data_IF_291461935043
#
_entry.id   IF_291461935043
#
_cell.length_a   1.000
_cell.length_b   1.000
_cell.length_c   1.000
_cell.angle_alpha   90.00
_cell.angle_beta   90.00
_cell.angle_gamma   90.00
#
_symmetry.space_group_name_H-M   'P 1'
#
loop_
_entity.id
_entity.type
_entity.pdbx_description
1 polymer ?
#
# COMPACT_ATOMS: atom_id res chain seq x y z
N UNK A 1 27.19 21.14 -7.25
CA UNK A 1 26.22 20.00 -7.51
C UNK A 1 27.67 19.05 -7.65
N UNK A 2 28.79 18.81 -7.79
CA UNK A 2 29.38 17.33 -7.82
C UNK A 2 29.77 16.91 -6.45
N UNK A 3 29.88 17.67 -5.26
CA UNK A 3 30.10 17.38 -4.04
C UNK A 3 28.73 16.76 -3.30
N UNK A 4 27.47 16.70 -3.64
CA UNK A 4 26.08 16.43 -3.65
C UNK A 4 25.93 15.20 -4.28
N UNK A 5 26.36 15.21 -5.33
CA UNK A 5 25.96 13.50 -6.29
C UNK A 5 26.75 12.52 -5.28
N UNK A 6 28.14 13.13 -5.05
CA UNK A 6 29.29 12.05 -4.43
C UNK A 6 28.55 12.09 -3.47
N UNK A 7 27.98 12.67 -2.91
CA UNK A 7 27.69 12.02 -1.51
C UNK A 7 26.58 11.58 -1.23
N UNK A 8 25.28 11.48 -2.28
CA UNK A 8 24.71 10.34 -2.58
C UNK A 8 24.99 9.22 -3.15
N UNK A 9 26.08 9.05 -3.87
CA UNK A 9 26.80 7.78 -4.21
C UNK A 9 27.37 7.20 -3.13
N UNK A 10 27.95 7.90 -2.14
CA UNK A 10 28.61 6.70 -1.47
C UNK A 10 27.62 6.70 -0.14
N UNK A 11 26.42 7.44 0.34
CA UNK A 11 25.03 6.96 0.99
C UNK A 11 24.77 5.43 0.20
N UNK A 12 24.21 5.90 -1.37
CA UNK A 12 23.85 4.35 -1.78
C UNK A 12 24.39 3.32 -1.64
N UNK A 13 26.12 3.38 -1.85
CA UNK A 13 26.54 2.24 -1.74
C UNK A 13 26.76 1.72 -0.47
N UNK A 14 26.85 2.53 0.72
CA UNK A 14 27.08 2.33 2.17
C UNK A 14 25.63 1.35 2.45
N UNK A 15 24.57 1.66 2.13
CA UNK A 15 23.28 1.42 2.45
C UNK A 15 23.66 -0.61 2.07
N UNK A 16 23.39 -0.84 0.63
CA UNK A 16 24.15 -1.68 0.19
C UNK A 16 24.47 -2.53 0.46
N UNK A 17 26.03 -2.17 0.92
CA UNK A 17 26.78 -2.66 1.79
C UNK A 17 26.41 -3.43 3.14
N UNK A 18 25.71 -2.54 3.76
CA UNK A 18 25.41 -2.91 5.17
C UNK A 18 23.86 -3.94 4.84
N UNK A 19 23.26 -4.05 4.03
CA UNK A 19 21.95 -4.52 3.34
C UNK A 19 22.49 -5.96 3.18
N UNK A 20 23.77 -6.30 2.19
CA UNK A 20 24.63 -6.94 2.11
C UNK A 20 25.20 -7.89 3.28
N UNK A 21 25.68 -7.06 4.06
CA UNK A 21 26.10 -7.46 5.66
C UNK A 21 25.06 -8.21 6.54
N UNK A 22 23.84 -7.72 6.08
CA UNK A 22 22.77 -8.03 6.85
C UNK A 22 22.42 -9.47 6.98
N UNK A 23 21.95 -9.53 5.60
CA UNK A 23 22.03 -10.78 4.47
C UNK A 23 22.64 -11.86 4.87
N UNK A 24 24.15 -11.32 4.59
CA UNK A 24 25.43 -12.61 5.18
C UNK A 24 25.20 -13.08 6.61
N UNK A 25 24.86 -11.94 7.32
CA UNK A 25 25.13 -12.32 9.35
C UNK A 25 23.66 -12.98 9.61
N UNK A 26 22.65 -13.18 8.63
CA UNK A 26 21.30 -13.58 9.11
C UNK A 26 21.67 -15.40 8.15
N UNK A 27 22.19 -15.35 7.23
CA UNK A 27 22.77 -16.45 6.79
C UNK A 27 24.10 -17.33 7.44
N UNK A 28 24.96 -16.99 7.51
CA UNK A 28 25.78 -17.39 8.99
C UNK A 28 25.13 -17.98 10.13
N UNK A 29 24.46 -16.68 10.87
CA UNK A 29 23.72 -17.23 11.83
C UNK A 29 23.15 -18.77 11.65
N UNK A 30 22.08 -18.95 10.40
CA UNK A 30 21.30 -20.16 10.17
C UNK A 30 21.87 -21.28 10.01
N UNK A 31 23.24 -21.32 9.46
CA UNK A 31 23.89 -21.94 9.51
C UNK A 31 24.89 -22.50 10.79
N UNK A 32 25.02 -21.46 11.67
CA UNK A 32 25.72 -21.70 12.84
C UNK A 32 24.84 -22.41 13.37
N UNK A 33 23.53 -22.34 13.71
CA UNK A 33 22.43 -22.91 14.57
C UNK A 33 22.25 -24.49 13.65
N UNK A 34 22.24 -24.53 12.58
CA UNK A 34 22.31 -26.11 12.03
C UNK A 34 23.42 -26.57 12.35
N UNK A 35 24.88 -26.11 12.24
CA UNK A 35 25.83 -27.02 12.47
C UNK A 35 25.75 -27.05 14.01
N UNK A 36 25.47 -26.36 15.03
CA UNK A 36 25.32 -26.62 16.38
C UNK A 36 24.06 -27.61 16.72
N UNK A 37 23.19 -27.80 15.84
CA UNK A 37 22.02 -28.87 16.14
C UNK A 37 22.53 -29.99 15.77
N UNK A 38 23.56 -30.36 14.44
CA UNK A 38 23.79 -31.30 13.90
C UNK A 38 25.47 -31.78 14.76
N UNK A 39 26.11 -31.33 15.66
CA UNK A 39 27.08 -31.31 16.35
C UNK A 39 26.03 -32.05 17.60
N UNK A 40 24.87 -31.44 18.41
CA UNK A 40 24.28 -32.07 19.07
C UNK A 40 24.11 -33.61 19.33
N UNK A 41 23.26 -33.36 17.95
CA UNK A 41 23.02 -35.17 17.26
C UNK A 41 24.32 -36.06 16.98
N UNK A 42 25.22 -35.22 16.69
CA UNK A 42 26.76 -36.45 16.64
C UNK A 42 26.85 -36.60 17.84
N UNK A 43 26.44 -36.10 18.48
CA UNK A 43 27.16 -36.41 20.38
C UNK A 43 26.00 -37.35 21.01
N UNK A 44 24.71 -37.24 20.50
CA UNK A 44 23.58 -37.89 20.96
C UNK A 44 23.50 -39.46 20.11
N UNK A 45 24.08 -39.78 19.28
CA UNK A 45 24.20 -41.38 18.88
C UNK A 45 23.18 -41.69 17.82
N UNK A 46 23.72 -42.61 17.15
CA UNK A 46 23.14 -42.93 15.90
C UNK A 46 21.73 -43.11 16.09
N UNK A 47 20.92 -42.29 15.85
CA UNK A 47 19.46 -42.12 15.35
C UNK A 47 19.14 -42.41 13.55
N UNK A 48 19.03 -43.60 13.58
CA UNK A 48 19.15 -43.62 11.55
C UNK A 48 18.00 -43.00 11.36
N UNK A 49 16.77 -42.40 11.49
CA UNK A 49 15.40 -41.84 11.54
C UNK A 49 15.87 -40.59 11.67
N UNK A 50 16.36 -40.33 12.51
CA UNK A 50 16.51 -38.48 12.65
C UNK A 50 17.90 -38.00 11.72
N UNK A 51 18.53 -38.91 11.51
CA UNK A 51 19.52 -39.19 10.26
C UNK A 51 18.95 -38.57 8.30
N UNK A 52 17.84 -39.24 8.76
CA UNK A 52 17.15 -39.11 7.35
C UNK A 52 16.04 -38.23 7.07
N UNK A 53 15.70 -38.04 8.26
CA UNK A 53 14.91 -36.84 8.48
C UNK A 53 15.40 -34.87 7.98
N UNK A 54 16.48 -35.23 8.85
CA UNK A 54 17.94 -34.18 8.81
C UNK A 54 18.18 -33.70 6.79
N UNK A 55 18.38 -35.27 6.72
CA UNK A 55 18.73 -35.32 4.96
C UNK A 55 17.35 -34.93 3.89
N UNK A 56 16.16 -35.36 4.51
CA UNK A 56 15.09 -35.08 3.85
C UNK A 56 14.95 -33.08 4.10
N UNK A 57 15.17 -32.75 4.98
CA UNK A 57 14.67 -31.41 5.37
C UNK A 57 16.23 -30.52 4.75
N UNK A 58 17.15 -31.02 4.66
CA UNK A 58 18.59 -30.79 3.82
C UNK A 58 17.74 -30.06 2.14
N UNK A 59 17.52 -31.61 2.04
CA UNK A 59 16.88 -31.50 0.57
C UNK A 59 15.89 -30.24 0.25
N UNK A 60 15.19 -30.22 0.69
CA UNK A 60 13.82 -29.09 0.97
C UNK A 60 14.30 -27.83 0.89
N UNK A 61 15.10 -27.54 1.87
CA UNK A 61 15.70 -26.42 2.09
C UNK A 61 16.63 -26.68 0.78
N UNK A 62 17.56 -26.98 0.33
CA UNK A 62 17.81 -26.59 -1.12
C UNK A 62 17.44 -26.41 -1.97
N UNK A 63 16.38 -27.46 -2.35
CA UNK A 63 15.09 -27.43 -3.73
C UNK A 63 14.61 -25.86 -3.06
N UNK A 64 13.91 -25.05 -2.52
CA UNK A 64 13.40 -24.17 -1.75
C UNK A 64 15.00 -22.68 -2.08
N UNK A 65 16.00 -23.34 -1.75
CA UNK A 65 17.07 -22.18 -2.17
C UNK A 65 16.98 -21.95 -3.50
N UNK A 66 17.07 -22.82 -4.35
CA UNK A 66 17.47 -22.76 -6.03
C UNK A 66 15.76 -22.29 -6.34
N UNK A 67 14.98 -22.58 -5.89
CA UNK A 67 13.04 -22.27 -6.09
C UNK A 67 13.59 -20.62 -6.25
N UNK A 68 14.22 -19.92 -5.35
CA UNK A 68 14.39 -18.95 -4.35
C UNK A 68 15.21 -17.56 -5.05
N UNK A 69 15.90 -18.14 -5.92
CA UNK A 69 17.17 -17.30 -6.83
C UNK A 69 16.47 -15.80 -6.87
N UNK A 70 17.54 -15.02 -5.90
CA UNK A 70 17.32 -13.89 -5.63
C UNK A 70 16.76 -13.08 -7.02
N UNK A 71 17.55 -13.44 -8.13
CA UNK A 71 17.16 -12.95 -9.38
C UNK A 71 16.10 -12.83 -9.82
N UNK A 72 15.06 -14.21 -10.03
CA UNK A 72 13.79 -14.24 -9.92
C UNK A 72 12.81 -13.82 -9.16
N UNK A 73 13.10 -13.72 -7.93
CA UNK A 73 12.19 -12.71 -6.75
C UNK A 73 12.10 -10.92 -7.35
N UNK A 74 13.74 -10.90 -7.35
CA UNK A 74 13.77 -9.66 -8.33
C UNK A 74 13.26 -9.14 -9.60
N UNK A 75 13.15 -10.03 -10.88
CA UNK A 75 12.52 -10.17 -11.90
C UNK A 75 11.26 -10.23 -11.88
N UNK A 76 10.36 -11.22 -11.05
CA UNK A 76 8.83 -10.59 -10.69
C UNK A 76 8.54 -9.94 -10.12
N UNK A 77 9.13 -9.00 -8.85
CA UNK A 77 8.95 -7.75 -8.62
C UNK A 77 8.93 -6.65 -9.35
N UNK A 78 10.11 -6.06 -10.53
CA UNK A 78 9.83 -5.72 -11.12
C UNK A 78 8.54 -5.92 -12.35
N UNK A 79 8.37 -6.67 -12.74
CA UNK A 79 7.15 -6.90 -13.79
C UNK A 79 5.68 -6.92 -12.56
N UNK A 80 5.94 -7.45 -11.63
CA UNK A 80 4.43 -6.46 -10.57
C UNK A 80 4.45 -5.27 -10.68
N UNK A 81 5.70 -4.64 -10.12
CA UNK A 81 6.02 -2.72 -10.36
C UNK A 81 5.13 -2.39 -11.62
N UNK A 82 5.94 -2.90 -12.53
CA UNK A 82 5.47 -2.71 -13.98
C UNK A 82 4.17 -2.14 -14.17
N UNK A 83 2.96 -3.21 -13.78
CA UNK A 83 1.82 -3.76 -13.85
C UNK A 83 1.03 -2.48 -13.30
N UNK A 84 1.61 -2.41 -11.76
CA UNK A 84 0.92 -1.68 -10.97
C UNK A 84 0.85 -0.59 -11.17
N UNK A 85 2.30 -0.11 -11.35
CA UNK A 85 2.80 1.55 -11.95
C UNK A 85 1.70 2.22 -13.11
N UNK A 86 1.87 1.18 -14.36
CA UNK A 86 0.59 0.92 -15.63
C UNK A 86 -0.56 1.61 -15.13
N UNK A 87 -1.09 0.32 -13.76
CA UNK A 87 -2.42 0.67 -14.06
C UNK A 87 -2.73 1.95 -13.21
N UNK A 88 -2.12 2.47 -12.17
CA UNK A 88 -1.79 3.56 -11.57
C UNK A 88 -2.04 4.85 -12.65
N UNK A 89 -1.11 4.63 -13.15
CA UNK A 89 -1.13 5.96 -14.25
C UNK A 89 -2.26 5.95 -15.13
N UNK A 90 -3.27 4.93 -15.55
CA UNK A 90 -4.26 4.91 -15.94
C UNK A 90 -5.67 5.62 -15.42
N UNK A 91 -5.49 5.61 -13.85
CA UNK A 91 -6.36 5.96 -12.96
C UNK A 91 -6.30 8.10 -12.87
N UNK A 92 -5.18 7.92 -12.70
CA UNK A 92 -4.46 9.54 -12.86
C UNK A 92 -5.73 10.12 -13.35
N UNK A 93 -5.22 10.65 -15.03
CA UNK A 93 -6.72 11.61 -15.85
C UNK A 93 -7.93 11.36 -15.02
N UNK A 94 -8.53 10.67 -14.43
CA UNK A 94 -9.77 10.43 -13.71
C UNK A 94 -9.81 10.93 -12.69
N UNK A 95 -8.66 11.45 -12.06
CA UNK A 95 -8.66 11.90 -10.15
C UNK A 95 -8.42 13.48 -10.32
N UNK A 96 -8.30 14.43 -9.81
CA UNK A 96 -8.04 15.56 -9.30
C UNK A 96 -6.57 15.64 -8.95
N UNK A 97 -5.29 15.96 -9.93
CA UNK A 97 -4.14 15.73 -10.13
C UNK A 97 -3.43 16.66 -11.32
N UNK A 98 -2.92 17.33 -10.86
CA UNK A 98 -1.83 18.61 -11.70
C UNK A 98 -1.33 18.08 -12.82
N UNK A 99 -0.81 17.05 -12.81
CA UNK A 99 0.10 16.13 -14.19
C UNK A 99 -0.47 14.75 -14.25
N UNK A 100 -1.64 14.57 -14.72
CA UNK A 100 -2.41 13.43 -14.79
C UNK A 100 -2.24 12.30 -15.88
N UNK A 101 -0.85 12.83 -16.34
CA UNK A 101 -0.03 12.35 -17.53
C UNK A 101 1.06 11.98 -17.06
N UNK A 102 2.14 12.29 -16.60
CA UNK A 102 3.22 12.03 -15.72
C UNK A 102 3.18 10.67 -14.96
N UNK A 103 4.07 10.33 -15.58
CA UNK A 103 4.42 8.66 -15.18
C UNK A 103 4.46 8.24 -13.81
N UNK A 104 4.28 7.37 -13.12
CA UNK A 104 4.71 7.25 -11.46
C UNK A 104 5.04 5.95 -11.41
N UNK A 105 6.27 5.62 -10.23
CA UNK A 105 6.31 4.28 -9.77
C UNK A 105 6.58 4.44 -8.81
N UNK A 106 5.97 3.47 -7.77
CA UNK A 106 6.16 2.95 -6.71
C UNK A 106 7.18 2.26 -5.73
N UNK A 107 7.71 3.27 -5.11
CA UNK A 107 9.25 2.72 -4.52
C UNK A 107 8.98 1.73 -3.48
N UNK A 108 8.87 0.67 -3.42
CA UNK A 108 8.93 -0.13 -2.40
C UNK A 108 9.94 -0.04 -1.49
N UNK A 109 11.19 0.40 -2.00
CA UNK A 109 12.09 0.45 -0.38
C UNK A 109 12.07 1.23 0.28
N UNK A 110 11.71 2.49 -0.15
CA UNK A 110 11.03 3.33 0.09
C UNK A 110 9.72 4.07 1.13
N UNK A 111 8.79 2.89 0.81
CA UNK A 111 6.95 2.99 0.57
C UNK A 111 7.05 4.40 -0.05
N UNK A 112 6.90 4.94 -1.21
CA UNK A 112 6.48 5.97 -1.73
C UNK A 112 6.44 5.93 -2.80
N UNK A 113 5.65 6.64 -3.35
CA UNK A 113 5.71 6.93 -4.75
C UNK A 113 6.11 7.96 -5.35
N UNK A 114 6.86 8.05 -6.89
CA UNK A 114 7.71 8.81 -7.05
C UNK A 114 6.78 9.15 -8.81
N UNK A 115 6.98 10.40 -8.75
CA UNK A 115 5.98 11.09 -10.25
C UNK A 115 7.09 11.32 -11.21
N UNK A 116 6.87 11.15 -12.16
CA UNK A 116 8.18 11.22 -12.93
C UNK A 116 8.31 12.73 -14.07
N UNK A 117 7.97 13.93 -13.77
CA UNK A 117 8.03 14.83 -14.52
C UNK A 117 9.23 15.12 -15.74
N UNK A 118 8.81 16.19 -16.46
CA UNK A 118 9.62 16.43 -17.65
C UNK A 118 10.85 16.87 -16.91
N UNK A 119 10.96 18.32 -16.14
CA UNK A 119 11.87 18.62 -16.29
C UNK A 119 12.70 18.05 -14.34
N UNK A 120 11.63 17.55 -13.51
CA UNK A 120 12.41 16.55 -12.67
C UNK A 120 11.18 15.53 -12.03
N UNK A 121 12.06 14.46 -11.34
CA UNK A 121 11.57 13.86 -10.41
C UNK A 121 11.10 14.04 -9.41
N UNK A 122 9.69 13.71 -8.90
CA UNK A 122 9.59 14.35 -7.92
C UNK A 122 8.65 13.07 -6.62
N UNK A 123 9.47 13.26 -5.33
CA UNK A 123 9.12 12.06 -4.17
C UNK A 123 7.64 12.70 -3.63
N UNK A 124 6.45 11.57 -3.85
CA UNK A 124 5.06 12.59 -2.61
C UNK A 124 5.25 13.07 -1.65
N UNK A 125 5.96 13.05 -0.97
CA UNK A 125 6.49 13.85 0.15
C UNK A 125 6.78 15.53 -0.30
N UNK A 126 6.99 15.75 -1.37
CA UNK A 126 7.58 16.76 -2.38
C UNK A 126 6.36 17.14 -2.84
N UNK A 127 5.83 16.99 -3.24
CA UNK A 127 4.27 17.35 -3.44
C UNK A 127 3.49 17.80 -2.61
N UNK A 128 2.98 19.07 -2.55
CA UNK A 128 2.69 20.19 -1.64
C UNK A 128 0.41 20.21 -1.99
N UNK A 129 0.39 19.59 -2.47
CA UNK A 129 -0.84 19.83 -2.74
C UNK A 129 -1.65 18.59 -1.94
N UNK A 130 -2.62 18.76 -1.04
CA UNK A 130 -3.53 17.99 -0.55
C UNK A 130 -4.08 16.37 -1.35
N UNK A 131 -5.20 17.63 -2.76
CA UNK A 131 -5.63 16.64 -4.07
C UNK A 131 -4.45 15.71 -4.54
N UNK A 132 -3.49 16.33 -5.00
CA UNK A 132 -2.32 15.51 -5.36
C UNK A 132 -2.12 14.21 -4.93
N UNK A 133 -2.26 14.32 -3.48
CA UNK A 133 -1.34 13.03 -2.45
C UNK A 133 -2.19 12.02 -2.14
N UNK A 134 -3.64 13.28 -1.98
CA UNK A 134 -4.98 11.54 -2.06
C UNK A 134 -5.35 10.68 -3.46
N UNK A 135 -4.90 11.62 -4.66
CA UNK A 135 -5.39 10.96 -6.19
C UNK A 135 -3.89 9.75 -6.74
N UNK A 136 -2.80 10.47 -5.90
CA UNK A 136 -1.61 9.44 -6.00
C UNK A 136 -1.86 8.22 -5.42
N UNK A 137 -1.98 8.48 -4.26
CA UNK A 137 -2.34 6.97 -2.91
C UNK A 137 -3.30 6.50 -3.88
N UNK A 138 -4.63 7.27 -3.87
CA UNK A 138 -6.22 6.14 -4.49
C UNK A 138 -5.30 5.55 -5.87
N UNK A 139 -5.19 5.82 -6.63
CA UNK A 139 -4.46 5.12 -8.00
C UNK A 139 -3.34 4.40 -7.85
N UNK A 140 -2.45 4.18 -6.53
CA UNK A 140 -1.88 3.04 -6.55
C UNK A 140 -2.05 1.82 -5.87
N UNK A 141 -2.97 2.84 -4.67
CA UNK A 141 -3.59 1.59 -4.09
C UNK A 141 -4.82 0.57 -4.61
N UNK A 142 -5.64 1.09 -5.46
CA UNK A 142 -6.53 0.45 -6.06
C UNK A 142 -5.77 -0.07 -7.09
N UNK A 143 -4.65 0.20 -7.91
CA UNK A 143 -3.80 -0.59 -8.55
C UNK A 143 -3.45 -1.98 -8.30
N UNK A 144 -2.68 -1.79 -6.86
CA UNK A 144 -2.64 -2.98 -5.87
C UNK A 144 -3.72 -4.38 -6.04
N UNK A 145 -4.62 -3.49 -5.39
CA UNK A 145 -5.61 -4.30 -5.17
C UNK A 145 -6.34 -5.20 -6.55
N UNK A 146 -6.22 -4.16 -8.07
CA UNK A 146 -6.68 -4.86 -9.28
C UNK A 146 -4.99 -6.01 -9.54
N UNK A 147 -4.07 -5.50 -8.83
CA UNK A 147 -3.11 -6.70 -9.16
C UNK A 147 -3.43 -7.63 -7.91
N UNK A 148 -3.58 -7.95 -7.12
CA UNK A 148 -3.61 -9.01 -6.58
C UNK A 148 -5.05 -9.65 -6.16
N UNK A 149 -5.70 -9.49 -6.78
CA UNK A 149 -7.19 -9.92 -7.69
C UNK A 149 -6.79 -10.48 -8.45
N UNK A 150 -5.92 -10.76 -9.63
CA UNK A 150 -5.45 -11.02 -10.70
C UNK A 150 -4.44 -12.15 -9.88
N UNK A 151 -3.85 -12.39 -8.88
CA UNK A 151 -3.20 -13.74 -8.74
C UNK A 151 -3.86 -14.52 -8.09
N UNK A 152 -3.69 -15.82 -8.19
CA UNK A 152 -4.08 -16.84 -8.08
C UNK A 152 -3.38 -17.51 -5.98
N UNK A 153 -4.21 -17.41 -5.44
CA UNK A 153 -3.79 -17.47 -4.08
C UNK A 153 -3.12 -16.01 -3.21
N UNK A 154 -3.59 -15.00 -3.74
CA UNK A 154 -2.94 -13.91 -3.20
C UNK A 154 -3.62 -13.91 -1.33
N UNK A 155 -2.48 -13.60 -0.63
CA UNK A 155 -2.70 -13.63 1.04
C UNK A 155 -3.56 -12.42 0.85
N UNK A 156 -3.50 -11.23 0.49
CA UNK A 156 -4.34 -9.93 0.10
C UNK A 156 -5.80 -10.55 0.39
N UNK A 157 -6.69 -9.66 1.13
CA UNK A 157 -8.21 -9.87 1.12
C UNK A 157 -8.84 -9.15 -0.13
N UNK A 158 -9.57 -9.13 -0.58
CA UNK A 158 -10.60 -8.74 -1.56
C UNK A 158 -11.39 -7.32 -1.24
N UNK A 159 -10.70 -6.68 -0.37
CA UNK A 159 -11.14 -5.53 0.70
C UNK A 159 -10.29 -4.57 1.29
N UNK A 160 -10.87 -3.10 1.20
CA UNK A 160 -9.95 -1.89 0.86
C UNK A 160 -10.42 -1.19 2.75
N UNK A 161 -9.86 -0.83 3.41
CA UNK A 161 -11.14 -0.01 4.06
C UNK A 161 -10.33 1.83 3.97
N UNK A 162 -11.30 2.74 3.55
CA UNK A 162 -10.69 3.92 3.34
C UNK A 162 -11.17 4.67 4.47
N UNK A 163 -10.49 5.62 5.49
CA UNK A 163 -10.72 6.24 6.20
C UNK A 163 -10.58 7.92 6.19
N UNK A 164 -11.64 8.61 5.60
CA UNK A 164 -12.03 9.84 5.63
C UNK A 164 -11.01 10.57 4.31
N UNK A 165 -11.07 10.21 3.25
CA UNK A 165 -10.20 10.20 2.17
C UNK A 165 -11.11 11.77 1.02
N UNK A 166 -11.91 12.15 1.62
CA UNK A 166 -12.30 13.97 1.21
C UNK A 166 -11.87 14.92 2.43
N UNK A 167 -11.35 14.24 3.28
CA UNK A 167 -10.36 15.40 4.40
C UNK A 167 -9.42 16.51 4.00
N UNK A 168 -8.93 16.13 2.89
CA UNK A 168 -8.03 16.88 2.02
C UNK A 168 -8.61 18.13 1.62
N UNK A 169 -9.60 18.17 1.41
CA UNK A 169 -10.84 19.33 0.61
C UNK A 169 -11.19 19.76 1.99
N UNK A 170 -11.76 18.93 2.91
CA UNK A 170 -12.41 19.69 3.86
C UNK A 170 -11.51 20.17 4.83
N UNK A 171 -10.90 20.76 5.15
CA UNK A 171 -9.86 20.92 6.17
C UNK A 171 -10.69 21.56 7.65
N UNK A 172 -10.74 20.77 8.81
CA UNK A 172 -11.32 20.76 9.90
C UNK A 172 -10.78 22.35 10.31
N UNK A 173 -11.76 23.69 10.67
CA UNK A 173 -11.67 25.11 11.27
C UNK A 173 -10.57 24.66 12.27
N UNK A 174 -9.58 24.91 12.95
CA UNK A 174 -8.59 24.90 13.97
C UNK A 174 -9.62 25.38 14.66
N UNK A 175 -9.80 24.66 15.65
CA UNK A 175 -10.60 25.26 16.83
C UNK A 175 -9.70 26.09 17.83
N UNK A 176 -9.54 26.89 18.04
CA UNK A 176 -9.05 27.99 18.74
C UNK A 176 -10.31 28.28 19.24
N UNK A 177 -10.61 28.04 20.47
CA UNK A 177 -11.63 28.59 21.85
C UNK A 177 -11.41 30.08 21.98
N UNK A 178 -13.10 30.46 21.46
CA UNK A 178 -13.53 31.31 21.25
C UNK A 178 -13.96 32.24 19.70
N UNK A 179 -14.57 31.54 18.80
CA UNK A 179 -15.59 32.25 17.94
C UNK A 179 -16.13 31.15 17.30
N UNK A 180 -17.31 31.63 17.61
CA UNK A 180 -19.10 31.26 17.16
C UNK A 180 -19.19 31.62 15.72
N UNK A 181 -18.74 31.02 15.00
CA UNK A 181 -19.05 31.06 13.68
C UNK A 181 -20.03 30.45 13.20
N UNK A 182 -21.37 30.89 13.24
CA UNK A 182 -22.68 29.81 12.77
C UNK A 182 -22.96 29.78 10.79
N UNK A 183 -21.50 29.46 10.18
CA UNK A 183 -21.45 29.34 9.16
C UNK A 183 -20.46 27.84 8.73
N UNK A 184 -21.28 26.99 8.50
CA UNK A 184 -19.93 25.90 7.76
C UNK A 184 -19.44 26.22 6.52
N UNK A 185 -18.50 25.87 6.38
CA UNK A 185 -17.38 26.16 5.37
C UNK A 185 -18.24 26.18 4.09
N UNK A 186 -17.95 27.34 3.38
CA UNK A 186 -18.60 26.77 1.83
C UNK A 186 -17.65 26.15 0.78
N UNK A 187 -17.93 24.93 0.94
CA UNK A 187 -17.41 24.26 0.45
C UNK A 187 -17.24 24.78 -1.53
N UNK A 188 -15.86 24.52 -1.97
CA UNK A 188 -15.96 25.19 -2.97
C UNK A 188 -16.19 23.99 -4.01
N UNK A 189 -17.22 24.48 -5.02
CA UNK A 189 -17.98 23.44 -6.43
C UNK A 189 -16.54 22.68 -6.91
N UNK A 190 -15.50 23.09 -6.72
CA UNK A 190 -14.09 22.42 -7.29
C UNK A 190 -13.76 21.41 -6.41
N UNK A 191 -13.39 21.40 -5.32
CA UNK A 191 -13.60 20.21 -4.30
C UNK A 191 -14.10 19.48 -4.57
N UNK A 192 -15.80 20.06 -4.51
CA UNK A 192 -17.00 18.93 -4.39
C UNK A 192 -16.83 17.80 -5.62
N UNK A 193 -16.24 18.86 -6.68
CA UNK A 193 -15.82 17.96 -8.14
C UNK A 193 -15.14 16.76 -7.97
N UNK A 194 -13.96 17.06 -7.50
CA UNK A 194 -12.46 16.68 -7.35
C UNK A 194 -12.65 15.07 -6.49
N UNK A 195 -14.04 15.56 -5.26
CA UNK A 195 -14.32 13.98 -4.38
C UNK A 195 -15.12 13.68 -5.02
N UNK A 196 -16.30 13.72 -5.77
CA UNK A 196 -17.06 13.28 -6.53
C UNK A 196 -16.27 11.84 -8.02
N UNK A 197 -15.27 12.58 -8.62
CA UNK A 197 -14.04 12.07 -9.74
C UNK A 197 -13.44 10.72 -8.37
N UNK A 198 -12.94 10.79 -7.22
CA UNK A 198 -12.58 10.26 -6.38
C UNK A 198 -13.83 8.87 -6.40
N UNK A 199 -14.95 9.12 -5.90
CA UNK A 199 -15.66 7.89 -5.93
C UNK A 199 -16.20 7.15 -7.03
N UNK A 200 -15.97 8.35 -8.38
CA UNK A 200 -16.38 7.69 -9.56
C UNK A 200 -15.36 6.27 -9.90
N UNK A 201 -13.85 6.68 -9.71
CA UNK A 201 -13.15 5.84 -9.44
C UNK A 201 -12.62 4.61 -9.10
N UNK A 202 -13.04 5.17 -7.59
CA UNK A 202 -13.58 4.07 -6.60
C UNK A 202 -14.35 2.98 -7.15
N UNK A 203 -15.93 3.09 -7.59
CA UNK A 203 -16.98 2.75 -8.24
C UNK A 203 -16.59 1.88 -9.08
N UNK A 204 -15.69 2.45 -10.09
CA UNK A 204 -15.58 1.88 -11.45
C UNK A 204 -14.76 0.67 -11.13
N UNK A 205 -13.56 0.79 -10.42
CA UNK A 205 -12.63 0.13 -10.10
C UNK A 205 -13.65 -1.52 -9.12
N UNK A 206 -14.26 -1.33 -8.29
CA UNK A 206 -15.14 -1.64 -7.75
C UNK A 206 -16.02 -2.94 -8.74
N UNK A 207 -16.60 -2.10 -9.71
CA UNK A 207 -17.27 -2.75 -10.92
C UNK A 207 -16.58 -4.10 -11.35
N UNK A 208 -14.93 -3.39 -12.20
CA UNK A 208 -14.08 -4.14 -12.75
C UNK A 208 -13.66 -5.27 -11.92
N UNK A 209 -13.78 -5.52 -10.47
CA UNK A 209 -13.34 -6.30 -9.90
C UNK A 209 -14.56 -7.95 -9.51
N UNK A 210 -15.57 -7.29 -10.50
CA UNK A 210 -17.49 -8.40 -10.91
C UNK A 210 -16.95 -9.27 -9.25
N UNK A 211 -17.21 -8.34 -8.05
CA UNK A 211 -18.07 -9.06 -6.84
C UNK A 211 -16.76 -9.42 -5.86
N UNK A 212 -15.26 -9.58 -6.62
CA UNK A 212 -14.19 -9.96 -5.78
C UNK A 212 -13.35 -9.01 -5.08
N UNK A 213 -13.62 -7.77 -5.41
CA UNK A 213 -13.02 -6.27 -4.45
C UNK A 213 -13.92 -5.34 -4.04
N UNK A 214 -14.43 -5.06 -2.44
CA UNK A 214 -15.10 -4.43 -1.73
C UNK A 214 -14.31 -3.04 -1.01
N UNK A 215 -14.82 -2.03 -1.38
CA UNK A 215 -14.31 -0.92 -0.43
C UNK A 215 -15.32 -0.36 0.50
N UNK A 216 -14.56 0.09 1.68
CA UNK A 216 -15.42 0.15 2.63
C UNK A 216 -14.80 1.79 3.10
N UNK A 217 -16.09 2.75 2.90
CA UNK A 217 -15.61 4.03 2.72
C UNK A 217 -16.10 5.01 3.95
N UNK A 218 -15.19 4.98 4.67
CA UNK A 218 -16.02 6.13 6.02
C UNK A 218 -15.38 7.71 5.99
N UNK A 219 -16.47 8.17 5.41
CA UNK A 219 -16.54 9.69 5.13
C UNK A 219 -17.70 10.53 5.64
N UNK A 220 -17.01 11.80 5.43
CA UNK A 220 -18.40 13.24 5.66
C UNK A 220 -18.69 13.58 4.43
N UNK A 221 -18.60 13.28 3.29
CA UNK A 221 -18.77 13.73 1.92
C UNK A 221 -20.51 13.28 1.77
N UNK A 222 -21.55 14.17 1.31
CA UNK A 222 -22.67 14.28 1.84
C UNK A 222 -23.00 13.34 0.53
N UNK A 223 -24.47 12.76 0.24
CA UNK A 223 -24.71 11.85 -0.42
C UNK A 223 -25.28 12.56 -1.72
N UNK A 224 -24.99 13.97 -1.81
CA UNK A 224 -25.34 14.82 -3.07
C UNK A 224 -23.70 14.23 -4.07
N UNK A 225 -22.51 13.89 -2.93
CA UNK A 225 -21.30 13.80 -3.93
C UNK A 225 -21.45 12.49 -4.60
N UNK A 226 -21.93 11.58 -3.74
CA UNK A 226 -21.92 10.21 -4.32
C UNK A 226 -22.89 9.35 -4.81
N UNK A 227 -24.29 9.90 -4.16
CA UNK A 227 -25.16 8.88 -4.29
C UNK A 227 -25.52 8.57 -5.35
N UNK A 228 -25.37 9.19 -7.09
CA UNK A 228 -25.55 8.46 -8.21
C UNK A 228 -24.73 7.84 -8.97
N UNK A 229 -23.29 7.27 -7.87
CA UNK A 229 -22.09 7.00 -8.76
C UNK A 229 -22.63 5.18 -8.89
N UNK A 230 -22.19 4.73 -10.39
CA UNK A 230 -22.58 3.25 -9.98
C UNK A 230 -21.54 2.37 -9.56
N UNK A 231 -21.70 1.60 -8.66
CA UNK A 231 -20.53 0.62 -7.56
C UNK A 231 -20.87 1.39 -6.26
N UNK A 232 -21.35 2.24 -5.80
CA UNK A 232 -21.32 3.02 -4.61
C UNK A 232 -22.61 2.77 -3.78
N UNK A 233 -22.97 2.55 -2.92
CA UNK A 233 -23.94 2.04 -2.15
C UNK A 233 -23.50 2.50 -0.34
N UNK A 234 -24.39 3.45 -0.33
CA UNK A 234 -24.67 4.50 1.06
C UNK A 234 -25.09 3.87 2.20
N UNK A 235 -24.55 3.58 3.11
CA UNK A 235 -25.81 3.13 4.33
C UNK A 235 -25.68 4.20 5.41
N UNK A 236 -26.80 3.53 6.37
CA UNK A 236 -27.44 4.98 6.89
C UNK A 236 -26.17 5.23 7.82
N UNK A 237 -26.63 6.79 7.88
CA UNK A 237 -25.06 8.09 8.45
C UNK A 237 -25.29 7.66 10.10
N UNK A 238 -24.00 7.45 10.53
CA UNK A 238 -24.30 7.39 12.44
C UNK A 238 -24.37 8.72 13.06
N UNK A 239 -25.17 9.03 12.79
CA UNK A 239 -25.67 10.78 13.78
C UNK A 239 -26.86 10.23 14.01
N UNK A 240 -27.37 10.88 15.60
CA UNK A 240 -28.40 11.19 16.27
C UNK A 240 -28.82 10.13 16.72
N UNK A 241 -27.69 9.31 17.41
CA UNK A 241 -27.68 7.70 18.28
C UNK A 241 -27.86 6.88 17.24
N UNK A 242 -27.32 6.64 15.99
CA UNK A 242 -26.87 5.65 15.39
C UNK A 242 -25.51 5.43 15.00
N UNK A 243 -24.81 4.43 15.66
CA UNK A 243 -23.92 4.29 16.41
C UNK A 243 -23.16 2.65 15.02
N UNK A 244 -21.77 2.59 14.83
CA UNK A 244 -21.63 1.50 14.15
C UNK A 244 -21.35 0.54 15.38
N UNK A 245 -21.38 0.46 16.42
CA UNK A 245 -21.70 -0.81 17.38
C UNK A 245 -23.06 -0.25 17.91
N UNK A 246 -24.10 -1.28 17.44
CA UNK A 246 -25.34 -1.06 18.52
C UNK A 246 -25.06 -0.98 19.84
N UNK A 247 -25.98 -0.36 20.48
CA UNK A 247 -26.40 0.03 22.00
C UNK A 247 -26.75 -1.48 22.83
N UNK A 248 -27.52 -2.00 21.92
CA UNK A 248 -27.80 -3.33 22.47
C UNK A 248 -26.42 -4.24 22.49
N UNK A 249 -25.53 -4.22 21.69
CA UNK A 249 -24.16 -5.43 22.22
C UNK A 249 -23.48 -4.34 23.12
N UNK A 250 -23.89 -3.50 23.56
CA UNK A 250 -22.93 -2.78 24.76
C UNK A 250 -23.29 -2.95 26.46
N UNK A 251 -24.69 -4.08 26.26
CA UNK A 251 -25.65 -3.99 27.18
C UNK A 251 -25.84 -5.64 28.02
N UNK A 252 -24.69 -6.43 27.17
CA UNK A 252 -24.97 -7.34 28.25
C UNK A 252 -23.54 -7.56 29.03
N UNK A 253 -24.03 -6.97 30.34
CA UNK A 253 -22.54 -7.18 31.50
C UNK A 253 -23.25 -7.08 32.79
#
# INVERSE_FOLDING_TARGET
RSVQVRKRALTSRSKEASDQQFSVKRTERFIGNIESSLDLHRKLGNDSELVEEVRVLKQAVQTLEVELHEQDIETRKHKALRVINKNAGKLLPFLDVENPHDPISLEINDLTIKVHGVERDDYLSEIGSGSNWLSYHLAVLLSLHQFFLGQLGSPVPGFLVLDQPSQVYFPKPISHQDIVLEEEPKVRDEDVEAIRKAFEVMGSVVLQGNGNLQLLVLDHASRAVWGNIDGVVGLPEWRDGVKLVPMEWLSEN
#
